data_IF_461263959654
#
_entry.id   IF_461263959654
#
_cell.length_a   1.000
_cell.length_b   1.000
_cell.length_c   1.000
_cell.angle_alpha   90.00
_cell.angle_beta   90.00
_cell.angle_gamma   90.00
#
_symmetry.space_group_name_H-M   'P 1'
#
loop_
_entity.id
_entity.type
_entity.pdbx_description
1 polymer ?
#
# COMPACT_ATOMS: atom_id res chain seq x y z
N UNK A 1 2.57 8.95 -9.64
CA UNK A 1 2.25 9.57 -10.44
C UNK A 1 3.12 9.33 -11.58
N UNK A 2 4.61 8.99 -10.75
CA UNK A 2 6.10 8.83 -11.22
C UNK A 2 6.48 7.27 -10.85
N UNK A 3 6.05 5.88 -10.61
CA UNK A 3 6.39 4.62 -9.75
C UNK A 3 7.93 4.33 -10.09
N UNK A 4 7.88 4.47 -11.52
CA UNK A 4 9.57 3.95 -12.00
C UNK A 4 10.65 4.86 -11.06
N UNK A 5 10.32 6.29 -10.89
CA UNK A 5 10.86 7.15 -10.30
C UNK A 5 11.11 7.34 -8.68
N UNK A 6 10.23 6.19 -7.90
CA UNK A 6 9.98 6.07 -6.39
C UNK A 6 9.98 4.61 -6.79
N UNK A 7 10.81 3.62 -6.31
CA UNK A 7 10.69 1.72 -6.05
C UNK A 7 10.37 2.42 -4.61
N UNK A 8 9.25 1.50 -4.83
CA UNK A 8 8.56 0.62 -3.65
C UNK A 8 9.32 0.57 -2.43
N UNK A 9 10.17 -0.47 -2.63
CA UNK A 9 11.22 -1.04 -1.69
C UNK A 9 11.77 0.34 -0.81
N UNK A 10 12.28 1.42 -2.05
CA UNK A 10 13.21 2.78 -1.25
C UNK A 10 11.87 3.34 -0.42
N UNK A 11 10.56 3.83 -0.64
CA UNK A 11 10.04 4.18 0.07
C UNK A 11 9.47 3.87 1.34
N UNK A 12 8.82 2.05 1.26
CA UNK A 12 9.01 1.44 1.93
C UNK A 12 9.74 1.90 3.33
N UNK A 13 11.30 1.92 3.14
CA UNK A 13 12.51 1.91 4.27
C UNK A 13 12.39 3.30 4.64
N UNK A 14 12.25 4.07 4.10
CA UNK A 14 11.94 5.71 4.37
C UNK A 14 10.76 5.87 5.11
N UNK A 15 9.42 5.32 5.09
CA UNK A 15 8.41 5.86 5.97
C UNK A 15 8.96 4.89 7.11
N UNK A 16 9.73 3.50 7.11
CA UNK A 16 9.57 3.03 8.27
C UNK A 16 10.94 3.26 9.08
N UNK A 17 11.68 4.32 8.63
CA UNK A 17 12.87 4.70 9.18
C UNK A 17 12.22 5.97 10.26
N UNK A 18 10.86 6.99 9.78
CA UNK A 18 9.95 7.52 10.04
C UNK A 18 9.69 6.86 11.78
N UNK A 19 9.61 6.01 11.76
CA UNK A 19 9.02 5.32 13.09
C UNK A 19 10.00 4.96 14.04
N UNK A 20 11.52 5.04 13.69
CA UNK A 20 12.06 5.04 14.40
C UNK A 20 13.20 6.14 14.58
N UNK A 21 13.06 7.27 14.29
CA UNK A 21 13.90 8.21 13.96
C UNK A 21 13.10 9.78 14.74
N UNK A 22 13.71 10.51 15.05
CA UNK A 22 12.77 12.02 15.67
C UNK A 22 11.94 12.71 14.06
N UNK A 23 10.62 13.45 14.66
CA UNK A 23 10.42 13.73 13.28
C UNK A 23 11.20 14.83 12.47
N UNK A 24 11.84 15.49 13.12
CA UNK A 24 12.79 16.98 12.41
C UNK A 24 13.34 15.76 11.70
N UNK A 25 14.40 15.02 11.85
CA UNK A 25 15.53 14.04 11.12
C UNK A 25 14.76 13.48 9.84
N UNK A 26 13.28 12.91 9.98
CA UNK A 26 12.62 12.56 9.38
C UNK A 26 12.28 12.95 8.36
N UNK A 27 11.59 14.50 8.80
CA UNK A 27 11.06 15.40 7.75
C UNK A 27 12.56 15.53 6.69
N UNK A 28 14.10 15.84 7.58
CA UNK A 28 14.99 16.26 6.84
C UNK A 28 15.24 15.38 5.20
N UNK A 29 15.36 13.96 5.99
CA UNK A 29 15.16 12.91 4.90
C UNK A 29 14.37 12.87 3.54
N UNK A 30 13.31 12.97 3.99
CA UNK A 30 11.97 12.50 3.33
C UNK A 30 12.38 14.16 2.41
N UNK A 31 12.62 14.71 2.53
CA UNK A 31 13.03 16.47 1.94
C UNK A 31 13.79 15.61 0.57
N UNK A 32 15.49 15.12 1.06
CA UNK A 32 16.55 14.77 0.79
C UNK A 32 15.93 13.92 -0.45
N UNK A 33 14.96 13.17 0.02
CA UNK A 33 14.67 12.07 -1.01
C UNK A 33 13.87 12.27 -1.90
N UNK A 34 12.81 13.32 -1.76
CA UNK A 34 11.80 13.79 -2.85
C UNK A 34 12.58 14.75 -3.77
N UNK A 35 13.89 15.91 -3.47
CA UNK A 35 14.84 16.38 -4.28
C UNK A 35 15.29 15.23 -4.99
N UNK A 36 16.00 14.18 -4.54
CA UNK A 36 16.69 13.48 -5.57
C UNK A 36 15.50 12.51 -6.52
N UNK A 37 14.34 12.05 -6.16
CA UNK A 37 13.38 11.78 -6.91
C UNK A 37 12.86 12.84 -8.01
N UNK A 38 12.92 14.21 -7.24
CA UNK A 38 12.66 15.25 -8.73
C UNK A 38 13.56 15.28 -9.83
N UNK A 39 15.19 15.35 -9.47
CA UNK A 39 15.92 15.34 -10.20
C UNK A 39 16.11 13.67 -11.06
N UNK A 40 15.61 13.09 -10.80
CA UNK A 40 15.38 11.78 -11.19
C UNK A 40 15.01 11.58 -12.71
N UNK A 41 15.80 11.39 -13.24
CA UNK A 41 16.08 10.93 -15.50
C UNK A 41 15.31 10.39 -16.00
N UNK A 42 15.51 8.88 -15.03
CA UNK A 42 14.94 7.54 -15.00
C UNK A 42 13.86 7.90 -16.46
N UNK A 43 13.82 6.67 -17.45
CA UNK A 43 12.73 6.50 -18.41
C UNK A 43 11.69 5.59 -17.64
N UNK A 44 10.32 5.86 -17.84
CA UNK A 44 9.12 4.45 -17.32
C UNK A 44 9.58 3.53 -18.30
N UNK A 45 9.45 1.97 -17.42
CA UNK A 45 9.17 0.87 -18.63
C UNK A 45 7.75 0.75 -18.42
N UNK A 46 7.39 -0.42 -19.10
CA UNK A 46 6.55 -0.75 -19.23
C UNK A 46 6.33 -1.99 -18.92
N UNK A 47 5.95 -1.48 -17.24
CA UNK A 47 5.52 -2.30 -16.28
C UNK A 47 3.92 -1.83 -16.31
N UNK A 48 3.30 -3.11 -15.91
CA UNK A 48 1.81 -3.18 -14.92
C UNK A 48 1.92 -2.95 -13.71
N UNK A 49 1.08 -1.55 -13.41
CA UNK A 49 0.77 -1.33 -12.42
C UNK A 49 -0.75 -2.00 -11.89
N UNK A 50 -0.24 -2.25 -10.40
CA UNK A 50 -0.66 -2.74 -9.89
C UNK A 50 -0.71 -2.34 -8.52
N UNK A 51 -1.83 -2.79 -7.54
CA UNK A 51 -2.60 -2.85 -5.83
C UNK A 51 -2.69 -3.42 -5.00
N UNK A 52 -1.84 -3.90 -4.19
CA UNK A 52 -1.23 -4.60 -3.12
C UNK A 52 -1.84 -4.63 -2.11
N UNK A 53 -2.99 -5.89 -2.06
CA UNK A 53 -3.73 -5.41 -0.66
C UNK A 53 -3.47 -6.67 0.06
N UNK A 54 -4.11 -6.70 1.04
CA UNK A 54 -4.23 -7.79 2.73
C UNK A 54 -2.97 -7.60 3.47
N UNK A 55 -1.54 -6.73 3.42
CA UNK A 55 -0.64 -6.79 4.51
C UNK A 55 -1.17 -5.82 5.34
N UNK A 56 -1.91 -6.15 6.09
CA UNK A 56 -2.82 -5.30 7.87
C UNK A 56 -1.99 -5.93 8.54
N UNK A 57 -2.11 -6.79 9.45
CA UNK A 57 -1.57 -7.41 10.27
C UNK A 57 -0.04 -7.49 10.82
N UNK A 58 0.93 -7.89 9.54
CA UNK A 58 1.89 -8.30 9.28
C UNK A 58 2.64 -7.56 8.15
N UNK A 59 4.02 -6.89 8.20
CA UNK A 59 4.61 -5.83 7.87
C UNK A 59 4.92 -7.00 6.23
N UNK A 60 4.74 -6.50 5.05
CA UNK A 60 5.46 -7.60 3.71
C UNK A 60 6.86 -7.47 4.28
N UNK A 61 7.86 -8.44 3.96
CA UNK A 61 8.83 -8.77 4.00
C UNK A 61 9.60 -7.87 2.46
N UNK A 62 10.65 -7.40 2.69
CA UNK A 62 11.45 -6.32 1.33
C UNK A 62 11.58 -7.61 0.58
N UNK A 63 11.42 -8.83 0.51
CA UNK A 63 11.81 -9.72 -0.49
C UNK A 63 10.44 -10.07 -1.72
N UNK A 64 9.45 -9.66 -0.53
CA UNK A 64 7.81 -9.74 -1.46
C UNK A 64 8.22 -8.31 -2.58
N UNK A 65 8.24 -7.57 -2.22
CA UNK A 65 8.22 -5.63 -2.81
C UNK A 65 8.94 -6.11 -3.96
N UNK A 66 10.28 -6.29 -3.75
CA UNK A 66 11.44 -6.71 -5.04
C UNK A 66 10.92 -7.40 -5.90
N UNK A 67 10.18 -8.58 -5.17
CA UNK A 67 9.99 -9.69 -5.83
C UNK A 67 8.72 -9.60 -6.95
N UNK A 68 7.58 -8.47 -6.78
CA UNK A 68 6.74 -8.06 -7.72
C UNK A 68 7.40 -6.92 -8.56
N UNK A 69 8.01 -5.89 -7.80
CA UNK A 69 8.87 -5.12 -9.52
C UNK A 69 10.22 -5.47 -9.91
N UNK A 70 10.46 -6.68 -9.39
CA UNK A 70 11.30 -7.02 -10.42
C UNK A 70 10.12 -8.42 -11.61
N UNK A 71 9.23 -8.68 -11.03
CA UNK A 71 8.60 -9.37 -12.38
C UNK A 71 7.82 -8.46 -13.10
N UNK A 72 7.99 -7.15 -13.59
CA UNK A 72 8.02 -6.31 -14.19
C UNK A 72 6.27 -5.35 -13.74
N UNK A 73 6.09 -5.20 -12.42
CA UNK A 73 5.42 -4.46 -11.98
C UNK A 73 5.51 -3.13 -11.24
N UNK A 74 4.91 -2.13 -11.36
CA UNK A 74 4.98 -1.06 -10.05
C UNK A 74 3.81 -1.07 -8.94
N UNK A 75 3.95 -1.14 -7.83
CA UNK A 75 3.13 -0.65 -6.97
C UNK A 75 2.68 0.36 -6.87
N UNK A 76 1.38 0.66 -7.14
CA UNK A 76 1.21 2.42 -6.98
C UNK A 76 0.12 2.72 -6.29
N UNK A 77 -0.18 1.58 -5.59
CA UNK A 77 -0.97 1.72 -4.08
C UNK A 77 -1.24 0.28 -3.48
N UNK A 78 -0.58 0.53 -2.04
CA UNK A 78 -1.15 -0.64 -1.17
C UNK A 78 -1.42 -0.50 0.17
N UNK A 79 -1.49 -1.22 0.77
CA UNK A 79 -2.24 -1.65 2.34
C UNK A 79 -1.10 -2.15 3.40
N UNK A 80 -0.13 -1.53 2.89
CA UNK A 80 1.30 -1.48 3.61
C UNK A 80 1.00 -0.56 4.88
N UNK A 81 1.66 -0.89 6.24
CA UNK A 81 1.06 -0.59 6.97
C UNK A 81 1.92 0.79 7.69
N UNK A 82 2.19 2.26 6.49
CA UNK A 82 2.69 3.31 6.36
C UNK A 82 1.37 4.32 6.26
N UNK A 83 1.84 5.60 6.83
CA UNK A 83 1.61 6.82 6.87
C UNK A 83 0.18 6.74 6.53
N UNK A 84 -0.37 6.45 5.10
CA UNK A 84 -1.44 6.86 4.32
C UNK A 84 -2.76 5.95 5.48
N UNK A 85 -2.19 4.83 6.28
CA UNK A 85 -3.14 3.86 6.83
C UNK A 85 -4.10 4.29 7.82
N UNK A 86 -3.43 5.47 8.82
CA UNK A 86 -3.66 6.03 9.77
C UNK A 86 -3.99 7.75 9.65
N UNK A 87 -3.27 8.11 8.89
CA UNK A 87 -3.88 9.78 8.06
C UNK A 87 -4.00 9.96 7.11
N UNK A 88 -5.04 9.88 6.33
CA UNK A 88 -5.20 10.29 5.12
C UNK A 88 -5.60 11.52 4.08
N UNK A 89 -5.13 12.36 5.20
CA UNK A 89 -5.21 13.85 5.38
C UNK A 89 -4.39 14.83 5.89
N UNK A 90 -4.15 15.87 5.46
CA UNK A 90 -3.11 16.34 6.39
C UNK A 90 -3.91 17.08 7.71
N UNK A 91 -3.10 17.08 8.95
CA UNK A 91 -3.89 17.28 10.16
C UNK A 91 -3.55 18.82 10.23
N UNK A 92 -4.88 19.49 10.66
CA UNK A 92 -4.76 20.86 11.00
C UNK A 92 -3.40 21.03 12.31
N UNK A 93 -2.93 22.31 12.01
CA UNK A 93 -1.72 22.38 12.74
C UNK A 93 -1.87 23.72 14.00
N UNK A 94 -3.22 24.69 13.36
CA UNK A 94 -3.51 25.45 14.18
C UNK A 94 -4.61 24.75 15.54
N UNK A 95 -4.35 25.41 16.73
CA UNK A 95 -4.78 25.03 17.85
C UNK A 95 -4.30 23.77 18.72
N UNK A 96 -4.97 23.31 19.60
CA UNK A 96 -4.64 21.67 20.03
C UNK A 96 -4.67 20.56 19.62
N UNK A 97 -2.92 20.62 19.27
CA UNK A 97 -2.68 19.29 18.22
C UNK A 97 -2.67 18.35 18.79
N UNK A 98 -3.24 18.05 20.28
CA UNK A 98 -3.53 16.47 20.31
C UNK A 98 -5.12 15.83 20.06
N UNK A 99 -6.00 17.29 20.47
CA UNK A 99 -6.80 16.84 19.91
C UNK A 99 -7.18 17.27 17.57
N UNK A 100 -6.19 17.87 16.94
CA UNK A 100 -5.82 17.73 16.18
C UNK A 100 -5.40 16.28 15.43
N UNK A 101 -4.66 15.45 16.44
CA UNK A 101 -4.76 14.11 15.72
C UNK A 101 -5.56 13.26 16.14
N UNK A 102 -5.80 13.02 17.22
CA UNK A 102 -7.41 12.66 17.80
C UNK A 102 -8.34 12.49 16.44
N UNK A 103 -9.04 13.55 16.41
CA UNK A 103 -9.73 14.09 14.67
C UNK A 103 -9.10 13.37 13.64
N UNK A 104 -7.92 13.52 13.64
CA UNK A 104 -7.56 12.40 12.16
C UNK A 104 -8.27 11.48 12.62
N UNK A 105 -7.13 10.80 13.06
CA UNK A 105 -7.30 9.35 13.46
C UNK A 105 -8.92 9.06 13.91
N UNK A 106 -9.67 9.30 14.37
CA UNK A 106 -11.27 9.12 14.26
C UNK A 106 -11.85 9.49 13.23
N UNK A 107 -11.32 10.30 12.80
CA UNK A 107 -12.29 10.69 10.81
C UNK A 107 -11.65 10.21 9.93
N UNK A 108 -10.55 9.36 10.34
CA UNK A 108 -10.03 8.90 9.13
C UNK A 108 -10.98 7.91 7.89
N UNK A 109 -11.03 8.34 6.73
CA UNK A 109 -11.81 7.87 5.88
C UNK A 109 -11.05 6.96 5.07
N UNK A 110 -10.41 5.96 5.92
CA UNK A 110 -8.99 4.86 5.44
C UNK A 110 -9.77 3.99 4.19
N UNK A 111 -8.91 4.19 2.90
CA UNK A 111 -9.55 3.51 2.06
C UNK A 111 -9.23 1.29 1.86
N UNK A 112 -8.94 1.79 3.12
CA UNK A 112 -7.63 0.41 2.83
C UNK A 112 -8.73 -0.64 3.08
N UNK A 113 -7.84 -2.03 2.97
CA UNK A 113 -9.15 -3.64 3.13
C UNK A 113 -9.50 -3.56 4.86
N UNK A 114 -8.66 -2.57 5.68
CA UNK A 114 -8.64 -2.91 7.40
C UNK A 114 -9.79 -1.93 7.44
N UNK A 115 -11.03 -1.17 6.62
CA UNK A 115 -11.92 -0.58 7.34
C UNK A 115 -13.01 -1.43 7.42
N UNK A 116 -13.36 -0.98 8.59
CA UNK A 116 -14.55 -1.66 9.01
C UNK A 116 -15.70 -1.42 7.88
N UNK A 117 -16.33 -1.78 7.03
CA UNK A 117 -17.40 -1.76 6.13
C UNK A 117 -18.49 -2.48 6.51
N UNK A 118 -20.30 -1.85 7.08
CA UNK A 118 -20.63 -3.25 7.47
C UNK A 118 -21.66 -3.57 6.30
N UNK A 119 -21.41 -2.36 5.44
CA UNK A 119 -22.39 -2.80 3.73
C UNK A 119 -21.22 -4.01 3.19
N UNK A 120 -21.48 -4.82 2.84
CA UNK A 120 -20.86 -5.98 2.03
C UNK A 120 -20.36 -5.14 0.22
N UNK A 121 -21.39 -4.39 -0.07
CA UNK A 121 -21.32 -3.47 -1.52
C UNK A 121 -20.23 -2.47 -1.46
N UNK A 122 -20.16 -1.95 -0.53
CA UNK A 122 -18.86 -0.95 -0.20
C UNK A 122 -17.66 -1.23 -0.42
N UNK A 123 -17.33 -2.29 0.59
CA UNK A 123 -16.18 -2.81 0.05
C UNK A 123 -15.72 -4.08 -0.94
N UNK A 124 -16.53 -4.03 -1.79
CA UNK A 124 -17.03 -4.40 -2.96
C UNK A 124 -16.58 -3.53 -4.39
N UNK A 125 -17.24 -2.23 -3.91
CA UNK A 125 -16.80 -1.09 -4.81
C UNK A 125 -15.30 -0.48 -4.53
N UNK A 126 -14.71 -0.62 -3.14
CA UNK A 126 -13.27 0.08 -2.66
C UNK A 126 -12.62 -0.43 -3.70
N UNK A 127 -12.37 -1.63 -4.42
CA UNK A 127 -11.25 -2.04 -5.38
C UNK A 127 -11.05 -1.88 -6.55
N UNK A 128 -12.71 -1.85 -6.96
CA UNK A 128 -12.76 -0.94 -7.90
C UNK A 128 -12.37 0.82 -7.89
N UNK A 129 -13.10 1.29 -7.12
CA UNK A 129 -12.11 3.05 -7.01
C UNK A 129 -10.72 3.02 -6.33
N UNK A 130 -10.22 1.89 -5.54
CA UNK A 130 -8.65 2.17 -5.60
C UNK A 130 -7.82 2.09 -7.16
N UNK A 131 -8.36 0.65 -7.62
CA UNK A 131 -7.46 0.84 -8.97
C UNK A 131 -7.73 2.09 -9.80
N UNK A 132 -8.87 2.77 -10.27
CA UNK A 132 -9.49 3.53 -10.93
C UNK A 132 -8.52 4.69 -10.36
N UNK A 133 -8.83 4.74 -8.78
CA UNK A 133 -7.65 6.25 -8.71
C UNK A 133 -6.55 5.92 -8.88
N UNK A 134 -5.63 4.93 -8.35
CA UNK A 134 -4.20 4.25 -8.90
C UNK A 134 -3.87 4.40 -10.17
N UNK A 135 -4.90 4.54 -11.09
CA UNK A 135 -4.94 4.22 -12.41
C UNK A 135 -3.93 2.81 -12.54
N UNK A 136 -5.12 1.63 -12.14
CA UNK A 136 -3.90 0.53 -11.93
C UNK A 136 -4.32 -0.38 -13.13
N UNK A 137 -3.54 -1.67 -13.89
CA UNK A 137 -4.00 -2.63 -14.42
C UNK A 137 -4.81 -4.03 -13.43
N UNK A 138 -4.34 -3.98 -12.41
CA UNK A 138 -4.64 -5.13 -11.71
C UNK A 138 -4.49 -5.23 -10.05
N UNK A 139 -5.09 -6.07 -9.40
CA UNK A 139 -4.65 -6.03 -8.16
C UNK A 139 -3.95 -7.40 -7.52
N UNK A 140 -2.84 -7.27 -6.98
CA UNK A 140 -1.97 -8.42 -5.97
C UNK A 140 -2.85 -8.51 -4.56
N UNK A 141 -3.45 -10.02 -4.43
CA UNK A 141 -3.99 -10.24 -2.93
C UNK A 141 -2.35 -10.78 -1.91
N UNK A 142 -1.96 -9.89 -1.45
CA UNK A 142 -1.21 -10.52 -0.63
C UNK A 142 -1.07 -10.32 0.74
N UNK A 143 -1.45 -11.84 1.07
CA UNK A 143 -2.40 -12.07 2.59
C UNK A 143 -1.13 -12.69 3.45
N UNK A 144 -1.09 -12.34 4.44
CA UNK A 144 0.12 -12.79 5.91
C UNK A 144 -0.65 -13.97 5.76
N UNK A 145 -0.19 -15.39 5.86
CA UNK A 145 -0.64 -16.58 6.39
C UNK A 145 -1.23 -16.58 7.72
N UNK A 146 -1.34 -16.04 8.41
CA UNK A 146 -1.70 -16.01 9.57
C UNK A 146 -2.61 -14.93 9.63
N UNK A 147 -3.15 -14.03 9.03
CA UNK A 147 -4.40 -12.79 9.14
C UNK A 147 -5.40 -13.42 8.83
N UNK A 148 -6.04 -13.74 9.62
CA UNK A 148 -7.47 -14.27 9.58
C UNK A 148 -7.99 -13.06 9.26
N UNK A 149 -8.10 -11.86 9.35
CA UNK A 149 -8.84 -10.94 9.00
C UNK A 149 -9.02 -10.81 7.28
N UNK A 150 -7.78 -10.59 7.09
CA UNK A 150 -7.44 -10.48 5.73
C UNK A 150 -7.91 -11.44 4.73
N UNK A 151 -8.01 -12.86 5.17
CA UNK A 151 -8.26 -14.19 4.48
C UNK A 151 -10.07 -14.29 4.56
N UNK A 152 -10.33 -13.74 5.29
CA UNK A 152 -11.99 -13.90 5.75
C UNK A 152 -12.38 -12.70 4.83
N UNK A 153 -11.99 -11.69 4.19
CA UNK A 153 -12.48 -10.39 3.53
C UNK A 153 -12.04 -10.67 2.00
N UNK A 154 -10.48 -11.73 1.63
CA UNK A 154 -10.26 -11.84 -0.13
C UNK A 154 -10.92 -11.88 -0.57
N UNK A 155 -11.87 -13.14 -0.49
CA UNK A 155 -12.92 -13.87 -1.16
C UNK A 155 -13.52 -12.79 -1.51
N UNK A 156 -14.24 -12.18 -0.32
CA UNK A 156 -15.25 -10.87 -1.52
C UNK A 156 -14.52 -9.61 -2.39
N UNK A 157 -13.38 -9.69 -1.50
CA UNK A 157 -12.78 -8.33 -2.61
C UNK A 157 -12.55 -8.26 -3.70
N UNK A 158 -12.09 -10.07 -3.91
CA UNK A 158 -11.32 -10.69 -5.11
C UNK A 158 -12.81 -10.73 -5.97
N UNK A 159 -14.28 -11.61 -5.56
CA UNK A 159 -15.13 -11.48 -6.05
C UNK A 159 -15.74 -9.55 -6.98
N UNK A 160 -15.51 -9.26 -6.37
CA UNK A 160 -15.56 -7.42 -6.34
C UNK A 160 -14.66 -7.11 -7.40
N UNK A 161 -13.51 -7.58 -6.66
CA UNK A 161 -12.33 -7.22 -8.37
C UNK A 161 -13.14 -8.19 -9.86
N UNK A 162 -13.25 -9.20 -9.87
CA UNK A 162 -13.56 -10.21 -10.93
C UNK A 162 -15.01 -9.55 -11.58
N UNK A 163 -16.07 -9.37 -10.65
CA UNK A 163 -17.17 -8.68 -11.34
C UNK A 163 -17.10 -7.18 -11.39
N UNK A 164 -16.10 -6.67 -11.61
CA UNK A 164 -15.99 -5.48 -11.90
C UNK A 164 -14.53 -5.38 -13.55
N UNK A 165 -14.21 -6.81 -13.44
CA UNK A 165 -13.41 -7.05 -15.09
C UNK A 165 -11.75 -6.77 -14.58
N UNK A 166 -11.42 -6.43 -13.42
CA UNK A 166 -10.30 -6.25 -13.25
C UNK A 166 -9.27 -7.37 -12.62
N UNK A 167 -8.23 -7.81 -13.38
CA UNK A 167 -7.12 -8.81 -13.20
C UNK A 167 -6.87 -9.26 -11.75
N UNK A 168 -6.79 -10.12 -11.22
CA UNK A 168 -6.19 -10.07 -10.03
C UNK A 168 -5.70 -11.60 -9.71
N UNK A 169 -4.61 -12.11 -8.78
CA UNK A 169 -4.17 -12.70 -8.19
C UNK A 169 -4.26 -12.71 -6.85
N UNK A 170 -3.99 -13.89 -6.05
CA UNK A 170 -3.97 -14.35 -4.64
C UNK A 170 -2.97 -15.52 -4.50
N UNK A 171 -2.10 -14.74 -3.18
CA UNK A 171 -1.46 -15.65 -2.65
C UNK A 171 -1.24 -15.15 -1.07
N UNK A 172 -0.62 -16.48 -0.38
CA UNK A 172 0.25 -16.23 1.14
C UNK A 172 1.01 -16.08 0.95
N UNK A 173 1.67 -15.19 2.10
CA UNK A 173 2.97 -15.29 2.66
C UNK A 173 2.94 -15.15 4.09
N UNK A 174 4.60 -15.85 4.48
CA UNK A 174 5.07 -16.06 5.95
C UNK A 174 6.21 -15.24 5.95
N UNK A 175 6.47 -14.60 6.85
CA UNK A 175 7.80 -13.32 7.10
C UNK A 175 9.09 -14.36 6.56
N UNK A 176 9.10 -15.39 7.10
CA UNK A 176 10.83 -16.19 7.39
C UNK A 176 10.45 -17.43 6.11
N UNK A 177 9.83 -17.12 5.05
CA UNK A 177 9.92 -18.18 3.99
C UNK A 177 10.56 -18.11 2.47
N UNK A 178 11.13 -16.75 3.07
CA UNK A 178 12.41 -16.47 1.66
C UNK A 178 11.95 -17.00 0.34
N UNK A 179 11.05 -17.94 -0.15
CA UNK A 179 10.45 -18.67 -0.79
C UNK A 179 9.26 -17.60 -1.97
N UNK A 180 9.80 -16.74 -2.58
CA UNK A 180 9.47 -16.07 -3.16
C UNK A 180 9.25 -16.46 -4.95
N UNK A 181 9.95 -17.21 -5.08
CA UNK A 181 9.70 -17.97 -6.06
C UNK A 181 8.27 -18.53 -6.76
N UNK A 182 7.43 -18.68 -6.41
CA UNK A 182 5.62 -18.61 -6.54
C UNK A 182 5.49 -17.72 -7.26
N UNK A 183 6.09 -16.23 -7.12
CA UNK A 183 5.53 -15.14 -7.64
C UNK A 183 6.36 -14.17 -9.02
N UNK A 184 6.80 -15.60 -9.76
CA UNK A 184 7.82 -15.17 -11.35
C UNK A 184 7.43 -15.75 -12.18
N UNK A 185 6.24 -17.26 -11.99
CA UNK A 185 5.20 -17.95 -12.63
C UNK A 185 4.08 -17.25 -13.10
#
# INVERSE_FOLDING_TARGET
>A
ERPWAVPTEELYLLLRAGECIPPEEFIARAQEYLAAVEADTRRPRDNSRVVVVGAFCEQPPLGLIKSIERAGCYIVDDDFLLGNRFLTQDVPVDGDPVRALANAFIRNDMASSVLYEINPLGKRSLMKNRVAAANADGIIFATPSFCDPALLDQPMLRAGAETAGIPCIAFKYAENTGQFQQFRE
#
